data_IF_784603827820
#
_entry.id   IF_784603827820
#
_cell.length_a   1.000
_cell.length_b   1.000
_cell.length_c   1.000
_cell.angle_alpha   90.00
_cell.angle_beta   90.00
_cell.angle_gamma   90.00
#
_symmetry.space_group_name_H-M   'P 1'
#
loop_
_entity.id
_entity.type
_entity.pdbx_description
1 polymer ?
#
# COMPACT_ATOMS: atom_id res chain seq x y z
N UNK A 1 -11.60 5.24 15.84
CA UNK A 1 -13.17 5.56 17.02
C UNK A 1 -12.00 5.66 18.71
N UNK A 2 -11.59 4.51 18.11
CA UNK A 2 -10.76 4.72 19.74
C UNK A 2 -10.31 5.44 20.30
N UNK A 3 -9.05 6.52 19.14
CA UNK A 3 -8.30 7.50 19.40
C UNK A 3 -9.55 8.56 19.72
N UNK A 4 -10.40 8.81 18.84
CA UNK A 4 -11.65 10.04 18.90
C UNK A 4 -11.98 9.93 20.60
N UNK A 5 -12.71 9.16 21.12
CA UNK A 5 -12.57 8.74 22.89
C UNK A 5 -11.20 9.18 23.62
N UNK A 6 -10.49 8.18 22.99
CA UNK A 6 -9.18 8.66 24.30
C UNK A 6 -8.16 9.26 23.37
N UNK A 7 -8.27 10.91 23.54
CA UNK A 7 -7.97 11.65 23.03
C UNK A 7 -6.45 12.05 23.97
N UNK A 8 -5.11 11.47 23.10
CA UNK A 8 -4.25 11.63 23.81
C UNK A 8 -3.71 13.47 24.18
N UNK A 9 -3.96 14.29 23.46
CA UNK A 9 -3.92 15.30 22.88
C UNK A 9 -2.60 15.99 23.10
N UNK A 10 -1.63 15.23 22.26
CA UNK A 10 -0.19 15.16 22.39
C UNK A 10 0.08 15.43 21.36
N UNK A 11 0.42 16.58 20.76
CA UNK A 11 0.22 17.30 19.63
C UNK A 11 1.47 18.18 19.23
N UNK A 12 2.56 17.48 18.93
CA UNK A 12 3.98 18.81 19.20
C UNK A 12 4.05 18.88 17.54
N UNK A 13 4.65 20.17 17.94
CA UNK A 13 5.06 20.98 16.95
C UNK A 13 5.58 20.47 15.72
N UNK A 14 5.32 20.45 14.76
CA UNK A 14 6.15 19.52 13.38
C UNK A 14 7.86 20.16 13.18
N UNK A 15 8.36 18.58 13.48
CA UNK A 15 9.53 18.51 13.23
C UNK A 15 10.38 18.48 11.85
N UNK A 16 11.59 19.01 11.27
CA UNK A 16 12.56 18.69 10.48
C UNK A 16 11.76 19.43 9.27
N UNK A 17 11.59 18.83 8.03
CA UNK A 17 11.10 19.31 6.17
C UNK A 17 9.47 19.59 6.90
N UNK A 18 8.78 19.35 7.22
CA UNK A 18 7.35 19.38 7.71
C UNK A 18 7.01 20.40 8.37
N UNK A 19 7.77 21.04 8.88
CA UNK A 19 7.85 22.53 9.72
C UNK A 19 8.16 23.53 8.47
N UNK A 20 8.81 23.19 7.23
CA UNK A 20 9.67 24.54 6.24
C UNK A 20 8.29 24.13 4.83
N UNK A 21 8.25 22.86 4.83
CA UNK A 21 7.65 22.02 3.30
C UNK A 21 6.61 21.11 3.46
N UNK A 22 5.55 20.84 4.20
CA UNK A 22 4.61 19.79 5.02
C UNK A 22 4.12 19.65 3.57
N UNK A 23 3.84 20.42 2.76
CA UNK A 23 2.83 20.22 1.47
C UNK A 23 4.08 18.95 0.40
N UNK A 24 4.98 19.75 0.48
CA UNK A 24 5.91 18.53 -0.69
C UNK A 24 6.53 17.16 0.04
N UNK A 25 6.41 17.33 1.30
CA UNK A 25 7.63 16.23 2.39
C UNK A 25 6.09 15.20 2.34
N UNK A 26 4.71 15.48 2.60
CA UNK A 26 3.69 14.89 2.34
C UNK A 26 3.57 14.32 0.97
N UNK A 27 3.26 15.24 0.18
CA UNK A 27 3.30 14.34 -1.24
C UNK A 27 4.34 13.45 -1.58
N UNK A 28 5.66 13.41 -1.18
CA UNK A 28 6.70 12.60 -1.07
C UNK A 28 6.49 11.16 -0.15
N UNK A 29 5.96 11.44 0.88
CA UNK A 29 5.39 10.39 1.83
C UNK A 29 4.51 9.49 0.82
N UNK A 30 3.61 9.97 0.65
CA UNK A 30 2.74 9.56 -0.39
C UNK A 30 2.89 8.65 -1.73
N UNK A 31 4.15 8.86 -2.27
CA UNK A 31 5.03 8.00 -2.65
C UNK A 31 5.52 7.02 -2.45
N UNK A 32 6.05 7.38 -1.01
CA UNK A 32 6.35 5.88 -0.46
C UNK A 32 5.09 5.04 0.21
N UNK A 33 3.58 5.08 -0.22
CA UNK A 33 2.79 4.36 0.20
C UNK A 33 2.90 3.33 -1.07
N UNK A 34 2.96 2.95 -1.93
CA UNK A 34 3.05 1.75 -2.86
C UNK A 34 2.19 1.63 -3.73
N UNK A 35 1.07 2.93 -3.09
CA UNK A 35 -0.69 2.30 -4.09
C UNK A 35 -0.66 2.84 -5.66
N UNK A 36 0.30 3.74 -6.18
CA UNK A 36 0.20 3.73 -7.04
C UNK A 36 0.83 3.00 -8.57
N UNK A 37 1.89 2.45 -7.65
CA UNK A 37 2.65 1.34 -8.79
C UNK A 37 1.85 0.05 -8.45
N UNK A 38 0.80 -0.17 -7.27
CA UNK A 38 0.02 -1.14 -7.25
C UNK A 38 -1.32 -0.94 -7.66
N UNK A 39 -1.80 0.12 -8.43
CA UNK A 39 -2.55 0.22 -8.89
C UNK A 39 -2.41 0.06 -10.52
N UNK A 40 -1.06 0.28 -10.75
CA UNK A 40 -0.88 -0.11 -12.36
C UNK A 40 -0.36 -1.70 -12.59
N UNK A 41 -0.59 -1.70 -11.65
CA UNK A 41 -0.11 -3.54 -11.49
C UNK A 41 -1.20 -4.43 -11.82
N UNK A 42 -2.28 -4.37 -10.86
CA UNK A 42 -3.78 -4.37 -10.98
C UNK A 42 -4.37 -4.20 -11.44
N UNK A 43 -4.29 -2.84 -12.38
CA UNK A 43 -4.72 -1.84 -13.65
C UNK A 43 -4.94 -2.52 -14.63
N UNK A 44 -3.68 -3.50 -14.98
CA UNK A 44 -3.21 -4.12 -16.07
C UNK A 44 -3.93 -5.49 -16.23
N UNK A 45 -3.59 -6.31 -15.03
CA UNK A 45 -4.55 -7.79 -14.20
C UNK A 45 -5.75 -7.24 -14.84
N UNK A 46 -6.67 -6.61 -13.68
CA UNK A 46 -8.41 -6.16 -14.32
C UNK A 46 -8.68 -6.20 -15.63
N UNK A 47 -7.89 -5.47 -16.17
CA UNK A 47 -8.06 -4.77 -17.67
C UNK A 47 -7.98 -6.48 -18.58
N UNK A 48 -6.87 -7.25 -18.50
CA UNK A 48 -6.55 -8.73 -18.55
C UNK A 48 -8.04 -9.56 -18.50
N UNK A 49 -8.60 -9.26 -16.80
CA UNK A 49 -9.65 -10.39 -16.61
C UNK A 49 -10.74 -9.72 -17.34
N UNK A 50 -11.21 -8.58 -17.63
CA UNK A 50 -12.21 -7.79 -18.43
C UNK A 50 -12.19 -8.19 -19.55
N UNK A 51 -11.37 -8.34 -20.39
CA UNK A 51 -11.22 -9.06 -21.71
C UNK A 51 -11.77 -10.23 -21.58
N UNK A 52 -11.09 -10.79 -20.67
CA UNK A 52 -11.25 -12.53 -20.61
C UNK A 52 -12.96 -12.91 -20.65
N UNK A 53 -13.92 -11.90 -20.46
CA UNK A 53 -15.02 -11.90 -20.08
C UNK A 53 -15.93 -11.84 -21.21
N UNK A 54 -15.08 -11.59 -22.45
CA UNK A 54 -15.72 -11.60 -24.10
C UNK A 54 -16.29 -9.85 -24.14
N UNK A 55 -15.91 -8.74 -23.01
CA UNK A 55 -16.32 -7.52 -23.14
C UNK A 55 -15.57 -7.14 -24.39
N UNK A 56 -16.31 -6.97 -25.59
CA UNK A 56 -15.68 -6.48 -26.75
C UNK A 56 -15.62 -4.77 -26.88
N UNK A 57 -16.51 -4.39 -25.88
CA UNK A 57 -16.45 -2.60 -25.70
C UNK A 57 -15.60 -1.83 -25.14
N UNK A 58 -14.53 -1.56 -25.83
CA UNK A 58 -13.35 -0.43 -25.01
C UNK A 58 -13.76 0.46 -24.36
N UNK A 59 -15.04 1.16 -24.80
CA UNK A 59 -15.28 2.48 -24.18
C UNK A 59 -16.11 1.76 -22.84
N UNK A 60 -16.98 1.01 -22.61
CA UNK A 60 -17.74 0.70 -21.62
C UNK A 60 -16.74 -0.37 -20.54
N UNK A 61 -15.69 -0.90 -20.57
CA UNK A 61 -14.40 -1.19 -19.83
C UNK A 61 -13.76 -0.73 -19.36
N UNK A 62 -13.61 0.63 -19.79
CA UNK A 62 -12.89 1.81 -18.92
C UNK A 62 -14.41 2.72 -18.12
N UNK A 63 -15.50 3.11 -18.84
CA UNK A 63 -16.84 3.18 -17.79
C UNK A 63 -16.92 2.86 -16.60
N UNK A 64 -16.69 1.50 -16.63
CA UNK A 64 -16.94 0.62 -15.41
C UNK A 64 -15.60 0.51 -14.48
N UNK A 65 -15.04 0.25 -15.36
CA UNK A 65 -13.39 0.80 -14.48
C UNK A 65 -13.21 1.70 -13.43
N UNK A 66 -13.45 3.12 -14.39
CA UNK A 66 -13.24 4.20 -13.84
C UNK A 66 -14.41 4.86 -12.76
N UNK A 67 -15.51 4.35 -12.58
CA UNK A 67 -16.35 4.14 -11.88
C UNK A 67 -16.17 2.70 -10.33
N UNK A 68 -15.53 2.14 -10.65
CA UNK A 68 -14.73 1.21 -9.60
C UNK A 68 -14.15 1.88 -8.75
N UNK A 69 -12.70 2.61 -9.59
CA UNK A 69 -11.73 3.24 -9.13
C UNK A 69 -11.99 4.22 -8.41
N UNK A 70 -12.81 5.24 -8.77
CA UNK A 70 -13.41 6.38 -8.38
C UNK A 70 -14.02 5.67 -6.29
N UNK A 71 -15.07 4.87 -6.94
CA UNK A 71 -15.56 4.54 -5.41
C UNK A 71 -14.08 4.17 -4.56
N UNK A 72 -13.33 2.67 -4.99
CA UNK A 72 -12.44 2.37 -4.43
C UNK A 72 -11.64 3.67 -3.92
N UNK A 73 -10.92 4.41 -4.70
CA UNK A 73 -9.95 5.50 -4.39
C UNK A 73 -10.93 6.32 -3.22
N UNK A 74 -12.38 6.70 -3.15
CA UNK A 74 -12.60 7.86 -2.43
C UNK A 74 -12.45 6.63 -0.59
N UNK A 75 -12.78 5.43 -0.90
CA UNK A 75 -12.49 5.17 0.56
C UNK A 75 -11.13 4.82 0.88
N UNK A 76 -10.27 4.99 -0.08
CA UNK A 76 -8.41 4.40 0.55
C UNK A 76 -8.54 5.92 0.78
N UNK A 77 -9.16 7.28 0.29
CA UNK A 77 -8.37 8.73 1.02
C UNK A 77 -9.11 9.02 2.21
N UNK A 78 -10.55 8.04 2.52
CA UNK A 78 -10.94 8.61 3.88
C UNK A 78 -10.06 7.84 4.82
N UNK A 79 -9.90 6.55 4.42
CA UNK A 79 -8.36 5.61 5.63
C UNK A 79 -7.38 6.08 5.76
N UNK A 80 -6.64 6.48 4.64
CA UNK A 80 -5.54 7.42 4.68
C UNK A 80 -6.11 8.68 5.60
N UNK A 81 -6.97 9.61 5.53
CA UNK A 81 -7.10 10.77 6.11
C UNK A 81 -7.43 10.40 8.02
N UNK A 82 -7.71 9.39 7.91
CA UNK A 82 -7.72 8.84 9.49
C UNK A 82 -7.03 8.52 10.07
N UNK A 83 -5.49 8.00 9.84
CA UNK A 83 -4.48 7.48 9.38
C UNK A 83 -3.45 8.70 9.69
N UNK A 84 -3.72 9.56 8.97
CA UNK A 84 -2.92 10.46 9.62
C UNK A 84 -3.25 11.48 10.66
N UNK A 85 -4.55 11.58 10.74
CA UNK A 85 -5.51 12.23 12.01
C UNK A 85 -4.79 11.18 13.38
N UNK A 86 -4.41 10.11 13.52
CA UNK A 86 -4.16 9.15 14.15
C UNK A 86 -2.75 9.48 14.62
N UNK A 87 -2.06 9.70 13.42
CA UNK A 87 -0.47 9.88 13.66
C UNK A 87 -0.09 11.21 14.44
N UNK A 88 -1.00 12.18 14.64
CA UNK A 88 -1.10 13.59 14.12
C UNK A 88 -1.46 13.98 15.97
N UNK A 89 -2.49 12.69 16.52
CA UNK A 89 -2.84 12.95 17.79
C UNK A 89 -2.27 12.43 18.83
N UNK A 90 -1.69 11.33 17.89
CA UNK A 90 -0.39 10.64 18.87
C UNK A 90 1.14 10.74 18.55
N UNK A 91 1.57 11.90 17.62
CA UNK A 91 2.70 12.54 17.53
C UNK A 91 3.97 12.53 19.13
N UNK A 92 3.35 12.71 20.09
CA UNK A 92 3.49 13.27 21.21
C UNK A 92 4.00 11.79 22.72
N UNK A 93 3.27 10.91 21.92
CA UNK A 93 3.33 9.60 22.92
C UNK A 93 4.47 8.60 21.37
N UNK A 94 5.19 9.38 20.52
CA UNK A 94 5.83 8.17 19.72
C UNK A 94 7.19 8.81 19.27
N UNK A 95 7.63 9.79 20.47
CA UNK A 95 8.66 10.51 19.57
C UNK A 95 10.14 9.54 19.33
N UNK A 96 10.12 8.27 20.08
CA UNK A 96 11.13 7.94 19.61
C UNK A 96 11.02 6.02 18.79
N UNK A 97 9.88 6.52 17.53
CA UNK A 97 9.43 5.28 17.30
C UNK A 97 10.19 5.20 15.83
N UNK A 98 11.06 4.28 15.04
CA UNK A 98 11.15 4.20 14.15
C UNK A 98 10.73 4.29 12.69
N UNK A 99 9.45 3.17 12.96
CA UNK A 99 8.40 2.99 11.47
C UNK A 99 7.03 3.24 11.67
N UNK A 100 5.96 3.29 10.82
CA UNK A 100 4.68 3.00 10.77
C UNK A 100 4.35 1.91 10.91
N UNK A 101 4.30 0.94 11.98
CA UNK A 101 4.02 0.01 11.90
C UNK A 101 4.38 -0.19 13.67
N UNK A 102 5.42 0.31 14.27
CA UNK A 102 5.37 0.38 15.31
C UNK A 102 4.26 1.50 16.43
N UNK A 103 4.48 2.69 15.51
CA UNK A 103 3.20 3.51 15.87
C UNK A 103 2.09 3.11 15.81
N UNK A 104 1.77 2.03 14.74
CA UNK A 104 -0.06 2.13 15.02
C UNK A 104 0.25 0.97 16.26
N UNK A 105 1.21 -0.20 16.11
CA UNK A 105 0.94 -0.87 17.50
C UNK A 105 1.17 -0.41 18.93
N UNK A 106 1.85 1.27 19.09
CA UNK A 106 2.07 1.92 19.97
C UNK A 106 0.57 2.43 20.72
N UNK A 107 -0.24 3.16 19.59
CA UNK A 107 -1.16 3.78 19.50
C UNK A 107 -2.45 2.94 19.93
N UNK A 108 -2.36 1.44 19.04
CA UNK A 108 -3.36 0.07 19.51
C UNK A 108 -3.01 -0.06 20.62
N UNK A 109 -2.30 -0.64 21.66
CA UNK A 109 -1.90 -0.85 22.92
C UNK A 109 -2.54 0.26 23.25
N UNK A 110 -1.94 1.64 23.22
CA UNK A 110 -2.72 2.80 24.41
C UNK A 110 -4.50 2.80 24.22
N UNK A 111 -4.76 2.69 23.36
CA UNK A 111 -6.09 2.85 22.69
C UNK A 111 -6.74 1.76 23.64
N UNK A 112 -6.95 0.44 23.17
CA UNK A 112 -7.31 -0.72 23.38
C UNK A 112 -6.90 -1.94 24.42
N UNK A 113 -5.22 -1.71 24.68
CA UNK A 113 -4.63 -2.55 25.91
C UNK A 113 -4.08 -3.65 24.99
N UNK A 114 -3.80 -4.57 25.65
CA UNK A 114 -2.99 -5.74 25.19
C UNK A 114 -4.28 -6.56 23.94
N UNK A 115 -5.65 -6.09 24.19
CA UNK A 115 -6.15 -6.77 23.37
C UNK A 115 -6.49 -6.10 22.00
N UNK A 116 -6.24 -5.03 21.82
CA UNK A 116 -5.54 -4.43 20.76
C UNK A 116 -4.49 -4.70 20.18
N UNK A 117 -3.44 -5.42 20.28
CA UNK A 117 -2.25 -5.76 19.67
C UNK A 117 -2.79 -6.94 18.99
N UNK A 118 -2.93 -7.83 19.41
CA UNK A 118 -3.79 -9.60 19.25
C UNK A 118 -4.39 -9.03 17.87
N UNK A 119 -5.47 -8.14 17.78
CA UNK A 119 -6.50 -7.73 16.92
C UNK A 119 -6.09 -6.72 15.74
N UNK A 120 -4.92 -5.97 16.24
CA UNK A 120 -4.18 -5.48 15.30
C UNK A 120 -3.28 -6.34 14.19
N UNK A 121 -2.74 -7.12 14.87
CA UNK A 121 -2.12 -8.43 14.19
C UNK A 121 -2.71 -9.28 13.44
N UNK A 122 -3.78 -9.77 13.61
CA UNK A 122 -4.80 -10.44 12.99
C UNK A 122 -5.18 -9.67 11.87
N UNK A 123 -5.57 -8.38 11.82
CA UNK A 123 -6.29 -7.65 10.54
C UNK A 123 -4.87 -7.62 9.74
N UNK A 124 -3.79 -7.17 10.48
CA UNK A 124 -2.60 -6.76 9.66
C UNK A 124 -2.11 -7.55 9.20
N UNK A 125 -2.08 -9.12 9.64
CA UNK A 125 -1.84 -10.48 8.80
C UNK A 125 -3.29 -11.03 7.55
N UNK A 126 -3.95 -10.22 7.98
CA UNK A 126 -5.35 -10.80 6.56
C UNK A 126 -4.79 -9.95 5.77
N UNK A 127 -5.22 -8.52 6.01
CA UNK A 127 -5.17 -7.63 5.19
C UNK A 127 -3.55 -7.70 4.09
N UNK A 128 -2.63 -7.89 4.60
CA UNK A 128 -1.01 -7.95 4.10
C UNK A 128 -1.38 -9.57 3.07
N UNK A 129 -2.17 -10.52 3.90
CA UNK A 129 -1.77 -11.76 2.91
C UNK A 129 -2.76 -11.88 1.84
N UNK A 130 -3.44 -11.20 2.00
CA UNK A 130 -4.82 -10.64 0.68
C UNK A 130 -4.17 -9.95 -0.53
N UNK A 131 -3.17 -8.74 -0.14
CA UNK A 131 -2.90 -8.30 -1.00
C UNK A 131 -1.56 -9.08 -1.25
N UNK A 132 -0.66 -9.58 -0.66
CA UNK A 132 0.73 -10.87 -1.17
C UNK A 132 -0.23 -11.78 -2.54
N UNK A 133 -1.22 -12.28 -1.86
CA UNK A 133 -1.43 -13.36 -2.71
C UNK A 133 -2.20 -12.29 -4.01
N UNK A 134 -3.47 -11.54 -3.85
CA UNK A 134 -3.62 -10.31 -5.08
C UNK A 134 -2.19 -10.38 -6.44
N UNK A 135 -0.84 -9.65 -5.37
CA UNK A 135 0.19 -9.71 -6.48
C UNK A 135 1.07 -10.86 -6.88
N UNK A 136 1.38 -11.56 -6.16
CA UNK A 136 1.64 -12.42 -6.40
C UNK A 136 1.03 -13.27 -7.46
N UNK A 137 -0.33 -13.77 -7.86
CA UNK A 137 -1.27 -14.36 -9.23
C UNK A 137 -1.03 -13.22 -10.19
N UNK A 138 -1.52 -11.98 -10.01
CA UNK A 138 -1.41 -11.05 -10.58
C UNK A 138 0.47 -10.87 -11.72
N UNK A 139 1.19 -10.56 -10.56
CA UNK A 139 2.91 -10.97 -11.67
C UNK A 139 2.92 -12.25 -12.51
N UNK A 140 2.66 -13.56 -11.41
CA UNK A 140 2.67 -14.63 -12.02
C UNK A 140 1.83 -14.86 -13.31
N UNK A 141 0.71 -14.36 -13.67
CA UNK A 141 -0.27 -14.44 -14.90
C UNK A 141 0.51 -13.46 -15.67
N UNK A 142 0.77 -12.22 -15.19
CA UNK A 142 1.78 -11.18 -16.34
C UNK A 142 2.97 -12.29 -17.13
N UNK A 143 4.02 -12.98 -15.87
CA UNK A 143 5.06 -13.44 -16.89
C UNK A 143 4.72 -14.94 -17.74
N UNK A 144 3.96 -15.39 -16.85
CA UNK A 144 2.79 -16.64 -18.04
C UNK A 144 2.71 -16.13 -19.24
N UNK A 145 1.68 -14.91 -19.71
CA UNK A 145 0.99 -14.39 -20.61
C UNK A 145 2.68 -13.85 -21.50
N UNK A 146 3.59 -12.99 -21.30
CA UNK A 146 4.98 -13.04 -21.59
C UNK A 146 5.77 -13.83 -21.90
N UNK A 147 5.46 -15.00 -21.39
CA UNK A 147 6.46 -16.12 -21.93
C UNK A 147 5.62 -17.36 -22.58
N UNK A 148 5.00 -16.41 -23.05
CA UNK A 148 3.96 -17.56 -24.13
C UNK A 148 3.75 -18.76 -23.43
N UNK A 149 3.30 -19.02 -22.40
CA UNK A 149 3.07 -20.32 -21.56
C UNK A 149 4.17 -21.66 -21.56
N UNK A 150 5.51 -21.30 -22.17
CA UNK A 150 6.59 -21.87 -22.02
C UNK A 150 6.56 -21.91 -20.24
N UNK A 151 6.53 -21.67 -19.00
CA UNK A 151 6.52 -21.86 -17.87
C UNK A 151 5.24 -21.61 -17.11
N UNK A 152 4.72 -22.46 -16.49
CA UNK A 152 3.89 -22.55 -16.15
C UNK A 152 3.34 -21.99 -14.40
N UNK A 153 2.18 -21.18 -14.69
CA UNK A 153 1.39 -19.83 -13.86
C UNK A 153 2.37 -20.85 -12.58
N UNK A 154 2.12 -22.15 -11.94
CA UNK A 154 2.92 -22.40 -10.83
C UNK A 154 3.62 -22.56 -10.18
N UNK A 155 4.93 -22.29 -10.92
CA UNK A 155 6.53 -22.39 -10.99
C UNK A 155 6.62 -20.93 -10.84
N UNK A 156 5.81 -19.90 -11.48
CA UNK A 156 6.10 -18.90 -10.95
C UNK A 156 5.94 -18.06 -9.82
N UNK A 157 4.60 -18.86 -9.24
CA UNK A 157 3.85 -18.80 -7.32
C UNK A 157 4.89 -19.05 -6.88
N UNK A 158 5.28 -20.37 -7.45
CA UNK A 158 6.50 -20.74 -5.97
C UNK A 158 7.17 -19.56 -5.82
N UNK A 159 7.72 -19.62 -7.13
CA UNK A 159 9.56 -18.68 -7.20
C UNK A 159 9.58 -17.36 -6.51
N UNK A 160 7.87 -16.54 -6.82
CA UNK A 160 8.09 -15.35 -5.94
C UNK A 160 7.55 -15.46 -4.25
N UNK A 161 7.03 -16.47 -4.14
CA UNK A 161 6.18 -16.47 -2.88
C UNK A 161 7.60 -17.21 -2.17
N UNK A 162 8.74 -17.98 -2.50
CA UNK A 162 9.99 -18.35 -2.25
C UNK A 162 10.95 -16.67 -1.60
N UNK A 163 11.21 -16.29 -2.86
CA UNK A 163 11.81 -14.71 -3.23
C UNK A 163 10.96 -13.76 -1.90
N UNK A 164 9.98 -13.51 -1.64
CA UNK A 164 9.25 -12.71 -0.74
C UNK A 164 9.25 -13.15 0.62
N UNK A 165 9.45 -15.09 0.87
CA UNK A 165 9.89 -14.61 1.96
C UNK A 165 11.09 -14.75 2.36
N UNK A 166 11.93 -15.15 1.85
CA UNK A 166 13.84 -14.70 2.14
C UNK A 166 13.83 -12.62 2.23
N UNK A 167 12.83 -12.03 1.31
CA UNK A 167 13.24 -10.86 1.69
C UNK A 167 12.81 -10.29 3.18
N UNK A 168 11.29 -11.23 3.64
CA UNK A 168 10.84 -10.71 5.07
C UNK A 168 11.66 -10.60 5.71
N UNK A 169 12.99 -11.70 6.29
CA UNK A 169 13.68 -12.02 6.92
C UNK A 169 14.34 -10.98 7.53
N UNK A 170 14.85 -9.96 6.14
CA UNK A 170 15.73 -8.83 6.15
C UNK A 170 15.24 -7.91 7.12
N UNK A 171 13.85 -7.19 7.68
CA UNK A 171 13.45 -6.51 8.52
C UNK A 171 12.81 -5.35 7.84
N UNK A 172 11.56 -4.52 8.70
CA UNK A 172 11.35 -3.58 7.39
C UNK A 172 12.46 -2.56 7.40
N UNK A 173 12.85 -2.21 8.12
CA UNK A 173 13.53 -0.88 8.30
C UNK A 173 14.83 -1.01 6.98
N UNK A 174 15.08 -2.50 7.00
CA UNK A 174 16.37 -2.52 5.48
C UNK A 174 15.21 -2.46 4.57
N UNK A 175 14.01 -3.29 4.33
CA UNK A 175 13.47 -3.46 3.35
C UNK A 175 12.95 -1.40 2.73
N UNK A 176 12.45 -1.06 3.38
CA UNK A 176 12.28 0.52 3.20
C UNK A 176 13.67 1.82 2.91
N UNK A 177 14.94 1.40 3.60
CA UNK A 177 15.82 1.72 2.93
C UNK A 177 15.86 1.49 1.98
N UNK A 178 15.73 -0.03 1.20
CA UNK A 178 16.02 -0.32 -0.07
C UNK A 178 15.16 -0.46 -0.99
N UNK A 179 13.63 -0.17 -0.92
CA UNK A 179 12.82 0.44 -1.69
C UNK A 179 12.82 1.70 -2.00
N UNK A 180 13.05 2.47 -1.02
CA UNK A 180 12.60 4.07 -1.32
C UNK A 180 13.42 4.46 -2.38
N UNK A 181 14.64 4.22 -2.47
CA UNK A 181 15.66 4.76 -3.90
C UNK A 181 14.80 3.87 -4.93
N UNK A 182 14.84 2.72 -4.74
CA UNK A 182 14.09 2.05 -6.47
C UNK A 182 12.71 3.17 -6.94
N UNK A 183 11.52 3.38 -5.37
CA UNK A 183 10.35 4.10 -5.81
C UNK A 183 10.58 4.92 -6.85
N UNK A 184 11.39 6.13 -5.72
CA UNK A 184 11.97 7.34 -6.68
C UNK A 184 12.58 7.18 -8.03
N UNK A 185 13.04 6.25 -8.49
CA UNK A 185 13.40 5.68 -9.69
C UNK A 185 12.08 5.72 -10.22
N UNK A 186 11.54 4.45 -9.88
CA UNK A 186 10.50 4.15 -10.81
C UNK A 186 9.12 5.03 -11.21
N UNK A 187 8.91 6.11 -10.53
CA UNK A 187 7.87 7.42 -10.22
C UNK A 187 7.65 7.78 -11.20
N UNK A 188 8.70 8.56 -12.34
CA UNK A 188 8.74 9.55 -13.08
C UNK A 188 8.15 8.03 -14.29
N UNK A 189 8.54 7.26 -14.74
CA UNK A 189 8.03 6.53 -15.67
C UNK A 189 6.35 5.83 -14.91
N UNK A 190 5.92 5.59 -14.00
CA UNK A 190 4.72 5.53 -13.67
C UNK A 190 3.66 6.36 -13.76
N UNK A 191 3.89 8.25 -13.45
CA UNK A 191 3.49 9.03 -13.48
C UNK A 191 3.11 9.49 -15.18
N UNK A 192 4.16 9.45 -16.14
CA UNK A 192 4.20 8.90 -17.64
C UNK A 192 2.97 8.25 -18.13
N UNK A 193 3.27 7.26 -17.65
CA UNK A 193 2.20 6.26 -18.35
C UNK A 193 0.75 6.37 -17.69
N UNK A 194 0.66 7.15 -16.77
CA UNK A 194 -0.58 7.12 -15.91
C UNK A 194 -1.24 8.69 -16.77
N UNK A 195 -0.36 9.00 -17.03
CA UNK A 195 -0.84 10.66 -18.27
C UNK A 195 -1.01 10.14 -19.72
N UNK A 196 -0.23 9.46 -20.07
CA UNK A 196 -0.65 8.81 -21.09
C UNK A 196 -1.77 8.32 -21.49
N UNK A 197 -1.82 6.99 -20.37
CA UNK A 197 -3.11 6.59 -20.37
C UNK A 197 -3.12 4.96 -21.39
#
# INVERSE_FOLDING_TARGET
VGVLFKNPNAVTSPVGDYATSSTVKGFLEGYNTMDTIAALNFGLVISLAIKSFQVENEEKVIGYTVKVGLVAGSFLFVIYAMLAYIGMTTSGLTENVKNGAEILTTVSQYVFGKFGIVLLASIFTLACLTTCIGLITSISKFFENLTKEKVSYNKWIVFWTFLSFLVANFGLNTILKVSVPVLVAIYPVSIVLILLG
#
